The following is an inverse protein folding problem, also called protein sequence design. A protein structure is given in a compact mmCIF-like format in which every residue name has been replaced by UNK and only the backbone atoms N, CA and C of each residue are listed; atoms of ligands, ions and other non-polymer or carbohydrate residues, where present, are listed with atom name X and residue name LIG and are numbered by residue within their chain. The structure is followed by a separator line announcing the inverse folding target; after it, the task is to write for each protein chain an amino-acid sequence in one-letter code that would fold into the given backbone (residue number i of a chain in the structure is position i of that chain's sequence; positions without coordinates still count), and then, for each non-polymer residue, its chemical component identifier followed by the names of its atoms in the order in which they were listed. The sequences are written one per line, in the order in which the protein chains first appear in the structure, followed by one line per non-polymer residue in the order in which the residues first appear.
data_IF_322034341509
#
_entry.id   IF_322034341509
#
_cell.length_a   1.000
_cell.length_b   1.000
_cell.length_c   1.000
_cell.angle_alpha   90.00
_cell.angle_beta   90.00
_cell.angle_gamma   90.00
#
_symmetry.space_group_name_H-M   'P 1'
#
loop_
_entity.id
_entity.type
_entity.pdbx_description
1 polymer ?
#
# COMPACT_ATOMS: atom_id res chain seq x y z
N UNK A 1 -67.71 7.63 -7.82
CA UNK A 1 -67.18 7.68 -6.07
C UNK A 1 -66.03 6.42 -6.25
N UNK A 2 -65.89 5.28 -7.00
CA UNK A 2 -64.63 4.46 -7.12
C UNK A 2 -63.41 4.89 -7.07
N UNK A 3 -63.16 5.78 -8.23
CA UNK A 3 -61.94 6.12 -7.88
C UNK A 3 -61.58 7.18 -6.81
N UNK A 4 -61.70 7.70 -5.94
CA UNK A 4 -61.40 8.68 -4.56
C UNK A 4 -60.84 7.46 -4.02
N UNK A 5 -61.86 6.15 -3.78
CA UNK A 5 -61.07 5.65 -2.69
C UNK A 5 -60.02 4.97 -2.60
N UNK A 6 -59.57 4.71 -3.94
CA UNK A 6 -57.78 3.98 -4.10
C UNK A 6 -57.05 5.03 -4.01
N UNK A 7 -56.88 6.08 -3.95
CA UNK A 7 -56.36 7.04 -3.36
C UNK A 7 -56.05 7.45 -2.11
N UNK A 8 -57.22 7.30 -1.37
CA UNK A 8 -56.91 7.19 0.36
C UNK A 8 -56.11 6.25 0.78
N UNK A 9 -56.07 4.82 -0.06
CA UNK A 9 -55.58 3.71 0.59
C UNK A 9 -54.06 3.33 0.19
N UNK A 10 -53.83 4.26 -0.78
CA UNK A 10 -52.43 4.40 -1.32
C UNK A 10 -51.82 5.55 -0.42
N UNK A 11 -52.23 6.58 0.25
CA UNK A 11 -51.40 7.41 0.74
C UNK A 11 -51.23 6.88 2.15
N UNK A 12 -51.82 6.01 2.84
CA UNK A 12 -51.95 5.64 4.50
C UNK A 12 -50.77 4.61 4.06
N UNK A 13 -50.50 4.02 3.42
CA UNK A 13 -49.07 2.89 3.05
C UNK A 13 -47.91 3.47 3.39
N UNK A 14 -48.04 4.47 3.04
CA UNK A 14 -46.15 5.16 2.78
C UNK A 14 -45.77 6.07 4.20
N UNK A 15 -46.69 5.96 5.08
CA UNK A 15 -45.98 6.10 6.63
C UNK A 15 -45.24 5.26 7.23
N UNK A 16 -44.06 4.63 6.71
CA UNK A 16 -42.79 3.91 7.45
C UNK A 16 -42.65 4.79 8.74
N UNK A 17 -43.24 4.45 9.78
CA UNK A 17 -42.52 4.45 11.07
C UNK A 17 -41.37 4.32 10.72
N UNK A 18 -40.31 5.51 10.77
CA UNK A 18 -38.76 5.44 10.91
C UNK A 18 -38.58 5.31 12.29
N UNK A 19 -39.31 3.87 13.08
CA UNK A 19 -38.56 3.64 14.40
C UNK A 19 -37.12 2.62 13.54
N UNK A 20 -36.34 3.82 14.61
CA UNK A 20 -35.20 3.37 14.43
C UNK A 20 -34.97 2.13 15.45
N UNK A 21 -35.31 1.04 14.83
CA UNK A 21 -34.63 -0.22 15.87
C UNK A 21 -33.19 0.15 16.09
N UNK A 22 -33.33 1.15 17.23
CA UNK A 22 -31.85 0.69 18.22
C UNK A 22 -32.43 -0.83 18.68
N UNK A 23 -31.92 -1.88 17.98
CA UNK A 23 -31.12 -3.11 17.82
C UNK A 23 -30.19 -2.62 19.46
N UNK A 24 -31.29 -2.78 19.98
CA UNK A 24 -30.27 -3.44 21.68
C UNK A 24 -29.13 -3.89 21.25
N UNK A 25 -28.07 -3.75 21.22
CA UNK A 25 -26.85 -4.50 21.03
C UNK A 25 -26.96 -4.84 22.59
N UNK A 26 -26.09 -5.40 22.91
CA UNK A 26 -25.62 -5.17 24.38
C UNK A 26 -25.07 -4.02 24.92
N UNK A 27 -25.92 -3.42 25.90
CA UNK A 27 -26.25 -2.42 26.12
C UNK A 27 -24.18 -2.83 27.38
N UNK A 28 -23.83 -3.02 26.83
CA UNK A 28 -22.45 -2.90 27.80
C UNK A 28 -22.05 -1.78 27.97
N UNK A 29 -21.73 -0.93 29.41
CA UNK A 29 -20.81 0.26 29.38
C UNK A 29 -20.66 0.57 27.80
N UNK A 30 -21.04 1.33 27.77
CA UNK A 30 -20.36 2.51 26.69
C UNK A 30 -18.80 2.63 27.87
N UNK A 31 -18.00 2.08 27.06
CA UNK A 31 -16.19 2.50 27.43
C UNK A 31 -16.41 3.96 26.87
N UNK A 32 -16.86 4.94 27.81
CA UNK A 32 -16.34 6.22 27.67
C UNK A 32 -14.89 6.03 27.81
N UNK A 33 -14.13 6.75 27.22
CA UNK A 33 -12.90 7.02 27.37
C UNK A 33 -12.66 8.23 28.16
N UNK A 34 -12.52 8.60 29.12
CA UNK A 34 -12.16 9.65 29.70
C UNK A 34 -11.05 10.76 28.87
N UNK A 35 -11.52 11.50 28.21
CA UNK A 35 -10.68 12.30 27.34
C UNK A 35 -10.23 13.44 28.24
N UNK A 36 -9.52 13.66 29.55
CA UNK A 36 -9.33 14.56 30.56
C UNK A 36 -8.53 15.70 29.87
N UNK A 37 -8.70 16.11 28.62
CA UNK A 37 -8.02 16.94 27.91
C UNK A 37 -8.75 18.32 27.74
N UNK A 38 -7.92 19.55 27.94
CA UNK A 38 -7.78 20.58 27.64
C UNK A 38 -8.28 21.43 26.16
N UNK A 39 -7.44 20.42 25.19
CA UNK A 39 -8.38 20.98 24.17
C UNK A 39 -9.67 20.16 23.43
N UNK A 40 -9.63 18.54 23.01
CA UNK A 40 -10.76 18.22 22.04
C UNK A 40 -10.29 16.53 22.76
N UNK A 41 -11.22 16.14 22.09
CA UNK A 41 -11.77 14.37 22.35
C UNK A 41 -10.31 13.62 21.45
N UNK A 42 -10.17 12.14 21.79
CA UNK A 42 -9.65 11.95 21.27
C UNK A 42 -10.31 10.85 20.31
N UNK A 43 -9.87 10.38 19.24
CA UNK A 43 -10.24 9.59 17.47
C UNK A 43 -8.84 8.57 17.70
N UNK A 44 -9.08 7.06 17.80
CA UNK A 44 -8.36 6.32 17.65
C UNK A 44 -8.27 6.16 16.12
N UNK A 45 -7.79 5.94 15.21
CA UNK A 45 -7.69 5.25 13.65
C UNK A 45 -8.64 5.65 12.99
N UNK A 46 -8.36 7.17 13.11
CA UNK A 46 -9.12 8.34 12.52
C UNK A 46 -9.29 8.14 10.56
N UNK A 47 -8.63 7.49 10.46
CA UNK A 47 -8.54 6.97 8.95
C UNK A 47 -8.98 5.49 8.66
N UNK A 48 -8.99 4.63 9.02
CA UNK A 48 -9.65 3.48 9.37
C UNK A 48 -8.93 2.49 9.00
N UNK A 49 -7.47 3.14 8.72
CA UNK A 49 -6.06 2.04 7.57
C UNK A 49 -4.71 1.68 8.39
N UNK A 50 -5.00 2.46 9.84
CA UNK A 50 -3.84 2.77 10.68
C UNK A 50 -4.40 2.33 12.15
N UNK A 51 -4.29 1.32 12.47
CA UNK A 51 -5.54 1.25 13.56
C UNK A 51 -4.46 1.67 15.07
N UNK A 52 -3.13 1.45 15.33
CA UNK A 52 -2.60 2.28 16.15
C UNK A 52 -2.07 3.73 16.40
N UNK A 53 -2.88 3.86 14.96
CA UNK A 53 -2.71 5.89 15.18
C UNK A 53 -4.08 6.87 15.89
N UNK A 54 -4.17 7.93 16.27
CA UNK A 54 -5.27 8.82 17.07
C UNK A 54 -4.85 10.20 16.72
N UNK A 55 -5.56 10.79 16.64
CA UNK A 55 -5.58 11.80 16.74
C UNK A 55 -6.19 12.85 17.59
N UNK A 56 -5.99 13.77 18.46
CA UNK A 56 -6.61 14.29 19.86
C UNK A 56 -6.79 16.02 19.35
N UNK A 57 -8.33 15.66 18.76
CA UNK A 57 -9.31 17.21 18.17
C UNK A 57 -8.68 18.53 19.00
N UNK A 58 -8.62 19.48 18.46
CA UNK A 58 -7.96 21.03 18.70
C UNK A 58 -9.17 21.41 19.23
N UNK A 59 -10.47 20.94 19.49
CA UNK A 59 -11.36 21.45 20.52
C UNK A 59 -11.84 22.92 19.86
N UNK A 60 -11.15 23.41 18.53
CA UNK A 60 -11.60 24.89 17.77
C UNK A 60 -10.33 25.40 18.62
N UNK A 61 -9.46 25.31 19.02
CA UNK A 61 -8.17 26.02 18.85
C UNK A 61 -7.41 26.02 17.93
N UNK A 62 -6.37 26.99 17.76
CA UNK A 62 -5.44 26.85 17.20
C UNK A 62 -3.97 26.24 18.00
N UNK A 63 -3.62 25.54 17.09
CA UNK A 63 -2.37 24.63 18.35
C UNK A 63 -1.26 25.00 17.09
N UNK A 64 0.19 25.15 18.59
CA UNK A 64 1.29 25.14 17.61
C UNK A 64 2.46 24.51 18.57
N UNK A 65 3.56 24.51 18.12
CA UNK A 65 4.95 24.12 18.94
C UNK A 65 4.63 22.34 19.48
N UNK A 66 3.46 21.52 19.22
CA UNK A 66 3.13 20.65 19.89
C UNK A 66 3.85 19.33 20.44
N UNK A 67 4.35 18.48 21.13
CA UNK A 67 5.29 17.27 21.10
C UNK A 67 4.38 16.36 21.60
N UNK A 68 4.94 15.44 21.45
CA UNK A 68 4.17 13.55 21.96
C UNK A 68 5.33 13.09 22.49
N UNK A 69 4.57 12.55 23.99
CA UNK A 69 5.75 11.43 24.11
C UNK A 69 4.68 10.13 24.53
N UNK A 70 5.07 8.83 24.00
CA UNK A 70 4.09 7.53 24.13
C UNK A 70 4.83 7.00 25.10
N UNK A 71 4.25 6.92 26.50
CA UNK A 71 5.56 6.32 27.65
C UNK A 71 5.12 4.98 27.54
N UNK A 72 6.19 4.51 28.13
CA UNK A 72 6.55 2.95 27.13
C UNK A 72 5.78 2.56 28.55
N UNK A 73 5.09 0.50 27.84
CA UNK A 73 4.82 0.03 28.56
C UNK A 73 6.15 -0.90 29.16
N UNK A 74 5.96 -1.46 30.97
CA UNK A 74 7.35 -2.42 31.11
C UNK A 74 7.84 -3.06 30.62
N UNK A 75 9.21 -3.01 30.58
CA UNK A 75 9.96 -3.58 28.87
C UNK A 75 9.88 -2.98 27.57
N UNK A 76 9.08 -2.14 27.30
CA UNK A 76 8.43 -1.28 26.45
C UNK A 76 9.76 0.22 25.89
N UNK A 77 9.76 -0.02 24.45
CA UNK A 77 10.53 2.01 23.90
C UNK A 77 9.20 2.48 23.87
N UNK A 78 10.39 4.00 24.57
CA UNK A 78 9.68 5.38 24.38
C UNK A 78 9.52 6.00 22.86
N UNK A 79 8.11 6.45 22.76
CA UNK A 79 8.49 7.01 21.22
C UNK A 79 8.11 8.66 21.54
N UNK A 80 9.00 9.65 21.35
CA UNK A 80 8.88 10.50 21.86
C UNK A 80 9.41 11.78 20.49
N UNK A 81 8.35 12.71 19.60
CA UNK A 81 8.37 13.87 18.63
C UNK A 81 7.68 15.04 18.80
N UNK A 82 8.35 16.09 17.72
CA UNK A 82 7.53 17.08 17.84
C UNK A 82 6.91 17.53 16.48
N UNK A 83 5.55 17.91 16.31
CA UNK A 83 4.69 17.46 15.78
C UNK A 83 4.67 19.09 14.73
N UNK A 84 5.42 19.24 13.74
CA UNK A 84 4.90 20.42 12.80
C UNK A 84 3.81 20.52 12.83
N UNK A 85 3.48 22.36 12.38
CA UNK A 85 2.59 23.28 13.24
C UNK A 85 1.75 22.60 11.41
N UNK A 86 2.18 22.65 10.57
CA UNK A 86 0.93 22.38 9.13
C UNK A 86 0.58 20.80 9.33
N UNK A 87 1.30 19.74 10.20
CA UNK A 87 0.59 19.17 10.86
C UNK A 87 -0.56 18.78 12.02
N UNK A 88 -0.36 19.67 12.59
CA UNK A 88 -1.73 20.74 13.45
C UNK A 88 -2.93 20.70 12.90
N UNK A 89 -2.66 21.32 11.65
CA UNK A 89 -3.72 21.92 10.57
C UNK A 89 -3.94 20.52 9.51
N UNK A 90 -3.10 19.85 9.63
CA UNK A 90 -3.99 18.53 8.27
C UNK A 90 -4.64 17.71 9.02
N UNK A 91 -4.23 17.42 10.43
CA UNK A 91 -4.93 16.32 10.98
C UNK A 91 -6.24 17.11 11.76
N UNK A 92 -6.41 18.47 12.03
CA UNK A 92 -7.37 19.23 12.59
C UNK A 92 -7.23 18.87 14.25
N UNK A 93 -5.83 18.54 14.79
CA UNK A 93 -5.45 18.05 16.11
C UNK A 93 -4.03 17.59 16.39
N UNK A 94 -3.50 16.90 17.50
CA UNK A 94 -2.10 16.47 17.28
C UNK A 94 -2.24 14.59 16.94
N UNK A 95 -1.78 14.71 15.68
CA UNK A 95 -1.34 13.30 15.58
C UNK A 95 -0.61 12.73 16.65
N UNK A 96 -0.82 11.37 16.77
CA UNK A 96 -0.41 10.22 17.84
C UNK A 96 -0.02 9.05 16.91
N UNK A 97 1.10 9.05 16.61
CA UNK A 97 1.67 7.74 16.19
C UNK A 97 2.54 6.39 17.28
N UNK A 98 2.76 5.33 17.28
CA UNK A 98 3.52 4.35 17.79
C UNK A 98 2.56 3.94 19.26
N UNK A 99 1.26 3.51 19.10
CA UNK A 99 0.63 3.13 20.31
C UNK A 99 0.95 1.77 20.28
N UNK A 100 0.99 1.07 21.41
CA UNK A 100 1.12 -0.77 21.77
C UNK A 100 -0.82 -0.98 21.62
N UNK A 101 -0.62 -2.55 20.64
CA UNK A 101 -2.21 -2.64 19.96
C UNK A 101 -2.61 -3.41 21.62
N UNK A 102 -3.89 -3.03 22.09
CA UNK A 102 -4.49 -4.38 22.84
C UNK A 102 -3.91 -3.26 24.60
N UNK A 103 -3.85 -2.63 24.59
CA UNK A 103 -3.27 -1.85 25.22
C UNK A 103 -3.91 -0.28 25.81
N UNK A 104 -4.23 0.01 26.86
CA UNK A 104 -4.01 1.68 27.54
C UNK A 104 -2.87 1.92 27.30
N UNK A 105 -3.02 2.91 26.56
CA UNK A 105 -1.73 3.74 26.20
C UNK A 105 -1.86 4.90 26.71
N UNK A 106 -0.78 5.65 27.58
CA UNK A 106 -0.76 6.73 28.45
C UNK A 106 0.57 7.53 27.09
N UNK A 107 -0.22 8.72 26.97
CA UNK A 107 0.37 9.66 25.53
C UNK A 107 0.66 11.01 26.96
N UNK A 108 1.62 11.48 26.87
CA UNK A 108 1.77 12.84 27.24
C UNK A 108 2.08 13.79 26.13
N UNK A 109 1.06 15.40 26.14
CA UNK A 109 1.30 15.86 24.90
C UNK A 109 1.81 17.51 25.59
N UNK A 110 2.81 18.04 25.28
CA UNK A 110 2.90 19.25 25.49
C UNK A 110 2.46 20.69 23.92
N UNK A 111 1.61 21.47 24.15
CA UNK A 111 1.58 22.38 23.07
C UNK A 111 0.92 23.55 23.67
N UNK A 112 0.89 24.70 22.31
CA UNK A 112 1.02 25.88 22.70
C UNK A 112 -0.62 26.34 21.85
N UNK A 113 -1.94 26.22 22.77
CA UNK A 113 -2.91 26.55 22.47
C UNK A 113 -3.64 28.23 22.56
N UNK A 114 -4.42 28.30 21.06
CA UNK A 114 -4.13 30.03 20.89
C UNK A 114 -6.51 29.97 20.70
N UNK A 115 -6.48 30.73 20.96
CA UNK A 115 -8.06 31.09 20.78
C UNK A 115 -8.58 32.76 21.24
N UNK A 116 -8.52 33.61 19.60
CA UNK A 116 -8.38 35.05 19.57
C UNK A 116 -7.62 35.41 19.86
N UNK A 117 -6.99 36.48 20.61
CA UNK A 117 -5.81 36.99 21.03
C UNK A 117 -4.88 36.42 22.60
N UNK A 118 -5.44 35.55 23.45
CA UNK A 118 -5.35 34.76 24.03
C UNK A 118 -4.48 33.51 23.27
N UNK A 119 -3.32 33.29 24.25
CA UNK A 119 -1.78 31.79 24.03
C UNK A 119 -1.76 31.65 25.53
N UNK A 120 -2.05 30.17 25.42
CA UNK A 120 -1.45 28.98 26.86
C UNK A 120 -0.84 28.20 26.30
N UNK A 121 0.52 27.87 27.14
CA UNK A 121 1.08 27.08 26.75
C UNK A 121 0.89 26.00 27.86
N UNK A 122 0.72 24.50 27.43
CA UNK A 122 0.42 23.34 28.24
C UNK A 122 1.42 22.23 28.11
N UNK A 123 1.38 22.07 29.22
CA UNK A 123 2.75 20.75 29.31
C UNK A 123 2.76 19.51 30.30
N UNK A 124 2.51 18.58 29.11
CA UNK A 124 2.92 17.20 29.76
C UNK A 124 1.12 16.85 30.38
N UNK A 125 0.09 17.17 29.19
CA UNK A 125 -0.83 16.68 29.15
C UNK A 125 -1.08 15.35 29.48
N UNK A 126 -1.89 14.61 30.00
CA UNK A 126 -1.91 12.97 29.95
C UNK A 126 -3.07 12.65 29.96
N UNK A 127 -3.24 12.20 27.93
CA UNK A 127 -4.15 11.23 27.68
C UNK A 127 -4.19 9.15 28.21
N UNK A 128 -5.19 9.18 28.61
CA UNK A 128 -5.33 7.93 28.28
C UNK A 128 -6.25 7.35 27.48
N UNK A 129 -5.84 5.92 27.16
CA UNK A 129 -6.98 5.37 25.94
C UNK A 129 -6.25 4.29 25.71
N UNK A 130 -7.23 3.28 25.57
CA UNK A 130 -7.27 1.73 24.71
C UNK A 130 -6.75 2.18 22.98
N UNK A 131 -5.59 1.86 22.42
CA UNK A 131 -5.59 1.55 21.26
C UNK A 131 -6.39 -0.42 20.75
N UNK A 132 -6.78 -0.63 19.58
CA UNK A 132 -7.30 -1.86 19.09
C UNK A 132 -6.24 -2.96 19.37
N UNK A 133 -6.99 -4.36 19.41
CA UNK A 133 -6.01 -5.66 19.17
C UNK A 133 -5.77 -5.09 17.87
N UNK A 134 -4.26 -6.19 17.20
CA UNK A 134 -4.44 -6.32 16.40
C UNK A 134 -5.39 -7.24 15.32
N UNK A 135 -5.39 -6.27 13.93
CA UNK A 135 -6.19 -7.10 13.54
C UNK A 135 -7.79 -7.12 13.75
N UNK A 136 -8.11 -6.71 14.72
CA UNK A 136 -9.59 -6.58 15.96
C UNK A 136 -9.55 -7.85 16.80
N UNK A 137 -8.31 -8.80 16.69
CA UNK A 137 -8.35 -10.06 17.41
C UNK A 137 -7.52 -10.10 18.70
N UNK A 138 -7.94 -10.68 19.45
CA UNK A 138 -6.98 -10.93 20.79
C UNK A 138 -5.74 -10.69 20.52
N UNK A 139 -5.09 -10.12 21.67
CA UNK A 139 -3.42 -10.45 21.10
C UNK A 139 -2.64 -11.83 21.08
N UNK A 140 -3.22 -13.07 21.70
CA UNK A 140 -2.67 -14.14 21.66
C UNK A 140 -2.89 -14.77 20.41
N UNK A 141 -4.04 -14.44 19.56
CA UNK A 141 -4.62 -14.93 18.32
C UNK A 141 -4.30 -14.41 17.29
N UNK A 142 -4.02 -13.31 16.89
CA UNK A 142 -3.35 -12.33 16.33
C UNK A 142 -2.07 -12.51 16.21
N UNK A 143 -1.36 -12.53 17.10
CA UNK A 143 0.51 -12.51 16.67
C UNK A 143 0.31 -14.09 16.22
N UNK A 144 -0.20 -15.21 15.66
CA UNK A 144 -0.32 -16.51 15.23
C UNK A 144 -0.29 -16.80 13.91
N UNK A 145 -1.45 -15.62 13.73
CA UNK A 145 -2.45 -15.71 12.44
C UNK A 145 -1.81 -14.58 11.22
N UNK A 146 -1.77 -13.67 11.75
CA UNK A 146 -1.38 -12.22 11.14
C UNK A 146 -0.24 -11.40 10.78
N UNK A 147 0.54 -11.72 11.71
CA UNK A 147 2.07 -11.24 12.05
C UNK A 147 3.01 -12.74 12.31
N UNK A 148 4.36 -12.14 11.78
CA UNK A 148 5.05 -13.25 12.60
C UNK A 148 5.89 -12.48 14.07
N UNK A 149 6.48 -13.54 14.44
CA UNK A 149 7.10 -13.55 15.30
C UNK A 149 8.74 -12.83 15.61
N UNK A 150 8.44 -11.29 16.49
CA UNK A 150 9.77 -11.12 16.93
C UNK A 150 10.27 -11.12 17.64
N UNK A 151 11.81 -11.54 17.54
CA UNK A 151 12.59 -11.95 18.98
C UNK A 151 14.06 -11.32 18.61
N UNK A 152 13.79 -10.08 19.48
CA UNK A 152 14.91 -9.41 19.55
C UNK A 152 16.38 -10.61 19.88
N UNK A 153 17.26 -10.91 19.20
CA UNK A 153 18.89 -11.10 19.94
C UNK A 153 19.73 -10.74 20.34
N UNK A 154 19.90 -9.32 19.73
CA UNK A 154 20.77 -8.40 19.99
C UNK A 154 20.66 -6.98 19.73
N UNK A 155 21.05 -5.92 20.17
CA UNK A 155 20.46 -4.87 20.08
C UNK A 155 21.76 -4.19 20.05
N UNK A 156 22.23 -3.36 19.40
CA UNK A 156 23.43 -2.67 19.57
C UNK A 156 23.01 -0.94 20.13
N UNK A 157 23.75 -0.67 20.75
CA UNK A 157 23.64 0.48 21.20
C UNK A 157 22.97 1.81 20.63
N UNK A 158 24.18 1.61 19.38
CA UNK A 158 23.26 2.59 18.14
C UNK A 158 21.98 2.95 17.75
N UNK A 159 21.65 1.83 17.68
CA UNK A 159 20.38 1.40 17.18
C UNK A 159 18.60 1.36 17.91
N UNK A 160 19.25 1.26 19.24
CA UNK A 160 18.48 1.53 20.38
C UNK A 160 16.62 2.67 20.26
N UNK A 161 17.03 3.69 19.63
CA UNK A 161 16.15 4.71 19.48
C UNK A 161 15.78 4.38 17.94
N UNK A 162 15.21 3.36 17.16
CA UNK A 162 15.04 3.37 15.57
C UNK A 162 13.72 2.29 15.73
N UNK A 163 12.87 2.72 15.09
CA UNK A 163 11.91 2.12 14.34
C UNK A 163 12.09 1.19 13.31
N UNK A 164 11.76 0.26 12.83
CA UNK A 164 11.99 -0.41 11.85
C UNK A 164 10.54 -0.80 11.29
N UNK A 165 10.41 -0.03 9.99
CA UNK A 165 9.48 -0.72 8.78
C UNK A 165 9.21 -1.53 7.93
N UNK A 166 8.74 -2.30 8.25
CA UNK A 166 8.71 -4.47 7.53
C UNK A 166 7.87 -4.17 6.57
N UNK A 167 8.12 -4.40 5.41
CA UNK A 167 7.50 -5.06 4.09
C UNK A 167 7.50 -6.48 4.09
N UNK A 168 6.35 -7.08 4.65
CA UNK A 168 6.48 -8.58 4.15
C UNK A 168 5.08 -9.08 3.77
N UNK A 169 5.53 -10.19 2.81
CA UNK A 169 4.28 -11.09 2.23
C UNK A 169 3.65 -12.34 2.79
N UNK A 170 2.47 -12.62 2.98
CA UNK A 170 2.38 -13.95 3.78
C UNK A 170 1.52 -14.79 2.93
N UNK A 171 1.23 -16.06 3.02
CA UNK A 171 0.61 -16.65 2.61
C UNK A 171 -1.43 -16.12 3.49
N UNK A 172 -1.89 -15.80 2.26
CA UNK A 172 -3.27 -16.24 2.68
C UNK A 172 -3.76 -16.74 3.79
N UNK A 173 -4.39 -16.86 5.10
CA UNK A 173 -4.69 -17.86 5.88
C UNK A 173 -5.92 -18.41 5.43
N UNK A 174 -7.02 -18.14 4.36
CA UNK A 174 -7.80 -18.72 3.86
C UNK A 174 -7.84 -19.23 2.70
N UNK A 175 -6.54 -18.99 1.99
CA UNK A 175 -5.91 -20.00 0.70
C UNK A 175 -6.10 -18.92 0.01
N UNK A 176 -6.14 -19.36 -1.66
CA UNK A 176 -6.08 -18.77 -2.98
C UNK A 176 -6.61 -17.22 -3.06
N UNK A 177 -5.82 -16.25 -2.76
CA UNK A 177 -6.68 -14.86 -3.16
C UNK A 177 -6.56 -14.89 -5.08
N UNK A 178 -6.00 -15.62 -5.35
CA UNK A 178 -6.48 -15.57 -6.90
C UNK A 178 -7.30 -14.89 -7.47
N UNK A 179 -7.24 -13.32 -7.34
CA UNK A 179 -8.63 -12.62 -7.92
C UNK A 179 -8.79 -12.78 -9.51
N UNK A 180 -7.86 -13.16 -10.39
CA UNK A 180 -7.69 -13.35 -11.38
C UNK A 180 -6.72 -14.50 -12.28
N UNK A 181 -7.19 -15.31 -13.55
CA UNK A 181 -5.69 -15.84 -13.92
C UNK A 181 -5.26 -14.46 -14.48
N UNK A 182 -4.02 -13.37 -14.16
CA UNK A 182 -3.90 -12.16 -14.87
C UNK A 182 -2.91 -12.89 -16.45
N UNK A 183 -2.73 -12.72 -17.36
CA UNK A 183 -1.98 -13.08 -18.28
C UNK A 183 -0.57 -12.69 -18.39
N UNK A 184 -1.00 -11.21 -17.14
CA UNK A 184 0.58 -10.28 -17.21
C UNK A 184 1.43 -10.45 -16.49
N UNK A 185 1.24 -11.70 -15.72
CA UNK A 185 1.88 -12.01 -14.17
C UNK A 185 2.48 -11.37 -13.58
N UNK A 186 1.36 -9.94 -13.11
CA UNK A 186 1.55 -8.60 -12.06
C UNK A 186 0.66 -8.73 -10.89
N UNK A 187 0.28 -8.10 -9.97
CA UNK A 187 -0.41 -8.34 -9.20
C UNK A 187 -1.53 -9.38 -8.56
N UNK A 188 -2.28 -8.95 -9.72
CA UNK A 188 -3.56 -10.34 -10.08
C UNK A 188 -3.06 -11.95 -9.70
N UNK A 189 -2.04 -11.76 -10.24
CA UNK A 189 -1.78 -13.68 -9.99
C UNK A 189 -1.52 -14.31 -8.83
N UNK A 190 -0.51 -12.93 -7.85
CA UNK A 190 -0.23 -13.84 -6.42
C UNK A 190 -1.26 -14.37 -5.60
N UNK A 191 -1.53 -15.01 -4.68
CA UNK A 191 -2.11 -15.23 -3.72
C UNK A 191 -1.49 -14.31 -2.46
N UNK A 192 -1.19 -13.54 -2.41
CA UNK A 192 0.06 -13.30 -0.87
C UNK A 192 -0.88 -11.87 -0.55
N UNK A 193 -1.41 -12.08 0.94
CA UNK A 193 -1.53 -10.69 1.70
C UNK A 193 -0.17 -9.70 1.94
N UNK A 194 -0.34 -8.78 1.81
CA UNK A 194 0.74 -7.94 2.62
C UNK A 194 0.55 -7.71 3.79
N UNK A 195 1.68 -7.74 4.37
CA UNK A 195 1.83 -6.98 6.42
C UNK A 195 2.89 -6.36 6.43
N UNK A 196 2.33 -4.79 6.28
CA UNK A 196 3.59 -3.40 6.06
C UNK A 196 3.33 -3.21 8.24
N UNK A 197 3.96 -3.62 8.49
CA UNK A 197 4.40 -3.11 9.46
C UNK A 197 5.82 -2.17 10.27
N UNK A 198 5.52 -1.43 11.51
CA UNK A 198 6.65 -0.90 11.82
C UNK A 198 6.81 -1.48 13.74
N UNK A 199 7.90 -2.02 13.53
CA UNK A 199 8.30 -2.26 14.87
C UNK A 199 9.43 -1.55 15.51
N UNK A 200 9.21 -1.35 17.22
CA UNK A 200 10.16 -0.66 17.39
C UNK A 200 11.35 -1.92 18.08
N UNK A 201 12.59 -1.76 18.84
CA UNK A 201 13.57 -2.31 19.16
C UNK A 201 13.32 -2.91 20.13
N UNK A 202 11.76 -3.16 21.16
CA UNK A 202 11.49 -4.33 21.77
C UNK A 202 11.25 -5.63 21.14
N UNK A 203 10.73 -5.32 19.66
CA UNK A 203 9.97 -6.05 19.58
C UNK A 203 8.62 -5.96 19.40
N UNK A 204 8.19 -4.51 19.75
CA UNK A 204 6.40 -4.54 19.90
C UNK A 204 6.24 -4.02 18.25
N UNK A 205 4.77 -3.99 18.20
CA UNK A 205 4.47 -4.00 16.91
C UNK A 205 4.14 -2.19 17.12
N UNK A 206 4.11 -1.13 16.56
CA UNK A 206 3.82 0.19 16.86
C UNK A 206 2.93 1.09 15.79
N UNK A 207 2.85 0.30 14.85
CA UNK A 207 1.95 0.69 13.59
C UNK A 207 2.08 -0.21 12.52
N UNK A 208 0.96 -0.46 11.86
CA UNK A 208 0.63 -1.37 11.08
C UNK A 208 -0.30 -0.76 9.81
N UNK A 209 -0.75 -1.44 8.42
CA UNK A 209 -1.45 -0.77 7.88
C UNK A 209 -2.37 -1.73 7.82
N UNK A 210 -3.28 -1.61 7.55
CA UNK A 210 -4.39 -2.70 7.51
C UNK A 210 -5.09 -2.17 6.26
N UNK A 211 -4.15 -2.78 5.17
CA UNK A 211 -4.70 -3.05 3.86
C UNK A 211 -5.90 -3.75 3.40
N UNK A 212 -6.45 -4.58 4.14
CA UNK A 212 -7.39 -5.37 3.54
C UNK A 212 -9.00 -5.13 3.56
N UNK A 213 -8.71 -3.24 4.38
CA UNK A 213 -9.72 -2.24 4.16
C UNK A 213 -9.55 -1.24 2.66
N UNK A 214 -8.46 -1.63 1.94
CA UNK A 214 -8.07 -0.78 0.68
C UNK A 214 -8.35 -1.95 -0.87
N UNK A 215 -7.96 -3.09 -0.34
CA UNK A 215 -8.31 -4.24 -1.67
C UNK A 215 -9.52 -4.29 -1.60
N UNK A 216 -9.81 -4.70 -3.26
CA UNK A 216 -11.42 -5.36 -3.04
C UNK A 216 -11.13 -6.38 -4.20
N UNK A 217 -11.00 -7.71 -3.62
CA UNK A 217 -10.45 -8.72 -4.39
C UNK A 217 -11.75 -9.07 -5.94
N UNK A 218 -12.80 -8.64 -5.19
CA UNK A 218 -13.65 -9.09 -6.70
C UNK A 218 -13.79 -7.72 -7.77
N UNK A 219 -12.68 -7.04 -7.61
CA UNK A 219 -12.41 -6.30 -8.71
C UNK A 219 -11.33 -6.39 -9.19
N UNK A 220 -10.89 -6.47 -10.64
CA UNK A 220 -9.60 -6.84 -11.40
C UNK A 220 -8.96 -5.31 -11.08
N UNK A 221 -9.23 -4.05 -10.80
CA UNK A 221 -8.46 -2.56 -10.79
C UNK A 221 -7.87 -2.34 -9.12
N UNK A 222 -8.38 -3.39 -8.38
CA UNK A 222 -8.30 -3.08 -6.83
C UNK A 222 -8.03 -4.20 -5.68
N UNK A 223 -7.92 -5.35 -7.02
CA UNK A 223 -7.65 -7.07 -6.27
C UNK A 223 -6.16 -6.77 -6.76
N UNK A 224 -5.87 -8.41 -6.05
CA UNK A 224 -4.11 -8.67 -6.37
C UNK A 224 -3.50 -8.27 -5.00
N UNK A 225 -2.21 -8.56 -4.83
CA UNK A 225 -1.02 -8.43 -4.03
C UNK A 225 -0.39 -6.88 -4.28
N UNK A 226 -0.53 -6.43 -3.12
CA UNK A 226 0.63 -4.66 -2.81
C UNK A 226 1.78 -5.20 -3.67
N UNK A 227 2.21 -3.84 -5.04
CA UNK A 227 3.19 -3.91 -5.53
C UNK A 227 4.14 -2.23 -5.13
N UNK A 228 5.20 -3.26 -5.17
CA UNK A 228 6.08 -1.32 -5.31
C UNK A 228 6.03 -0.72 -3.62
N UNK A 229 5.68 -1.44 -2.92
CA UNK A 229 5.50 -0.34 -1.65
C UNK A 229 6.81 0.39 -1.22
N UNK A 230 7.01 1.74 -0.66
CA UNK A 230 7.64 2.71 -1.07
C UNK A 230 7.17 3.76 0.20
N UNK A 231 8.36 4.14 0.95
CA UNK A 231 8.24 5.27 1.90
C UNK A 231 8.93 6.42 0.92
N UNK A 232 7.81 7.31 1.02
CA UNK A 232 8.14 8.61 0.10
C UNK A 232 9.60 9.16 0.90
N UNK A 233 9.78 10.67 0.04
CA UNK A 233 10.74 11.82 0.28
C UNK A 233 9.47 12.44 1.71
N UNK A 234 8.30 12.66 1.84
CA UNK A 234 7.43 13.17 2.42
C UNK A 234 7.36 12.41 3.32
N UNK A 235 7.66 11.57 3.96
CA UNK A 235 7.23 10.49 4.69
C UNK A 235 6.18 9.54 4.51
N UNK A 236 4.88 10.26 3.65
CA UNK A 236 4.23 9.12 2.90
C UNK A 236 4.63 7.76 2.20
N UNK A 237 3.66 7.06 2.46
CA UNK A 237 3.52 5.46 1.59
C UNK A 237 2.76 5.20 0.74
N UNK A 238 3.52 4.74 -0.75
CA UNK A 238 2.91 4.38 -1.93
C UNK A 238 2.85 2.92 -2.35
N UNK A 239 2.16 2.71 -3.19
CA UNK A 239 1.77 1.46 -4.10
C UNK A 239 1.03 0.99 -4.73
N UNK A 240 0.76 0.32 -5.68
CA UNK A 240 -0.03 -0.68 -6.31
C UNK A 240 -0.59 -1.82 -6.28
N UNK A 241 -1.49 -1.66 -6.85
CA UNK A 241 -2.39 -3.22 -6.80
C UNK A 241 -3.14 -2.82 -7.69
N UNK A 242 -3.45 -4.36 -8.55
CA UNK A 242 -4.09 -3.94 -9.44
C UNK A 242 -3.89 -3.71 -11.05
N UNK A 243 -4.91 -2.08 -10.88
CA UNK A 243 -4.66 -0.87 -12.06
C UNK A 243 -4.81 0.30 -11.23
N UNK A 244 -4.22 0.14 -10.04
CA UNK A 244 -4.60 1.34 -8.95
C UNK A 244 -3.18 1.68 -8.31
N UNK A 245 -2.78 2.72 -8.42
CA UNK A 245 -2.15 3.57 -7.11
C UNK A 245 -2.11 4.46 -6.45
N UNK A 246 -2.00 3.95 -5.17
CA UNK A 246 -1.98 5.19 -3.95
C UNK A 246 -1.13 5.76 -3.25
N UNK A 247 -1.53 6.89 -2.43
CA UNK A 247 -0.14 7.18 -1.79
C UNK A 247 -0.93 7.52 -0.15
N UNK A 248 -0.81 7.10 0.92
CA UNK A 248 -1.37 7.33 2.14
C UNK A 248 -0.06 7.84 2.84
N UNK A 249 -0.47 8.88 3.83
CA UNK A 249 0.24 9.27 4.90
C UNK A 249 0.49 8.12 6.18
N UNK A 250 1.65 8.41 6.94
CA UNK A 250 1.45 7.32 8.29
C UNK A 250 -0.03 7.27 9.31
N UNK A 251 -0.32 8.07 8.92
CA UNK A 251 -1.66 8.56 9.95
C UNK A 251 -2.97 7.84 8.94
N UNK A 252 -2.58 7.32 7.87
CA UNK A 252 -3.81 6.44 6.65
C UNK A 252 -4.62 7.44 6.73
N UNK A 253 -4.33 8.72 6.49
CA UNK A 253 -5.11 9.74 5.63
C UNK A 253 -4.88 9.68 4.11
N UNK A 254 -5.66 9.53 3.47
CA UNK A 254 -5.38 9.26 1.70
C UNK A 254 -4.77 10.42 1.18
N UNK A 255 -4.05 10.39 0.42
CA UNK A 255 -3.04 11.41 -0.33
C UNK A 255 -3.89 11.40 -1.83
N UNK A 256 -3.92 10.21 -2.71
CA UNK A 256 -4.81 10.08 -3.83
C UNK A 256 -5.00 8.56 -4.15
N UNK A 257 -5.91 8.13 -4.47
CA UNK A 257 -6.04 7.08 -5.23
C UNK A 257 -6.43 6.85 -6.57
N UNK A 258 -5.82 6.46 -7.34
CA UNK A 258 -5.87 6.76 -8.91
C UNK A 258 -5.47 5.34 -9.52
N UNK A 259 -6.83 5.56 -10.59
CA UNK A 259 -6.61 4.12 -11.13
C UNK A 259 -6.42 4.57 -12.49
N UNK A 260 -5.05 3.98 -13.04
CA UNK A 260 -4.69 4.10 -14.08
C UNK A 260 -5.16 4.19 -16.04
N UNK A 261 -5.18 4.52 -16.38
CA UNK A 261 -5.80 4.21 -18.01
C UNK A 261 -6.21 3.02 -18.60
N UNK A 262 -6.81 2.67 -19.31
CA UNK A 262 -7.23 1.19 -19.65
C UNK A 262 -5.96 0.99 -20.35
N UNK A 263 -5.08 1.71 -20.97
CA UNK A 263 -4.14 1.16 -21.91
C UNK A 263 -2.97 0.49 -21.01
N UNK A 264 -2.99 1.00 -19.56
CA UNK A 264 -1.72 0.42 -18.54
C UNK A 264 -2.56 -0.47 -17.65
N UNK A 265 -2.10 -1.72 -17.63
CA UNK A 265 -2.54 -3.05 -16.88
C UNK A 265 -1.57 -3.44 -16.33
N UNK A 266 -1.86 -4.02 -14.65
CA UNK A 266 -0.79 -4.38 -13.76
C UNK A 266 0.25 -4.33 -13.20
N UNK A 267 -0.15 -3.43 -11.93
CA UNK A 267 1.57 -3.27 -11.61
C UNK A 267 2.19 -4.38 -10.90
N UNK A 268 3.52 -4.07 -11.40
CA UNK A 268 3.90 -5.47 -10.57
C UNK A 268 5.66 -5.37 -10.55
N UNK A 269 6.60 -5.55 -8.85
CA UNK A 269 7.57 -5.45 -8.58
C UNK A 269 7.78 -4.04 -7.86
N UNK A 270 8.95 -3.29 -8.57
CA UNK A 270 8.71 -2.51 -8.03
C UNK A 270 8.03 -0.88 -8.58
N UNK A 271 8.17 -0.16 -7.64
CA UNK A 271 7.66 1.30 -7.54
C UNK A 271 9.20 2.38 -7.37
N UNK A 272 9.66 3.27 -8.03
CA UNK A 272 10.51 4.50 -7.34
C UNK A 272 9.81 5.45 -7.43
N UNK A 273 10.45 6.83 -6.69
CA UNK A 273 9.98 8.20 -6.43
C UNK A 273 11.00 9.26 -6.17
N UNK A 274 10.56 9.37 -7.20
CA UNK A 274 11.70 10.88 -7.94
C UNK A 274 11.82 11.85 -6.73
N UNK A 275 12.93 12.88 -6.63
CA UNK A 275 12.94 13.95 -5.17
C UNK A 275 11.72 15.18 -5.49
N UNK A 276 11.14 15.20 -6.97
CA UNK A 276 9.91 15.72 -7.24
C UNK A 276 8.74 15.13 -7.21
N UNK A 277 8.63 14.20 -6.41
CA UNK A 277 7.25 13.25 -6.18
C UNK A 277 6.79 12.36 -7.23
N UNK A 278 7.23 12.36 -8.62
CA UNK A 278 6.92 11.56 -9.43
C UNK A 278 7.30 10.23 -9.48
N UNK A 279 6.65 9.42 -9.73
CA UNK A 279 6.42 7.79 -9.32
C UNK A 279 6.87 7.22 -10.65
N UNK A 280 7.99 6.12 -10.88
CA UNK A 280 7.99 5.15 -11.65
C UNK A 280 7.53 3.99 -11.34
N UNK A 281 6.35 3.49 -12.18
CA UNK A 281 5.75 2.42 -12.25
C UNK A 281 5.99 1.56 -12.82
N UNK A 282 6.52 -0.04 -12.86
CA UNK A 282 6.58 -1.08 -13.87
C UNK A 282 4.69 -1.82 -13.87
N UNK A 283 4.45 -1.61 -15.10
CA UNK A 283 2.56 -1.69 -15.53
C UNK A 283 3.10 -2.83 -17.03
N UNK A 284 2.04 -3.60 -17.76
CA UNK A 284 2.29 -3.91 -18.69
C UNK A 284 1.50 -3.13 -19.95
N UNK A 285 1.25 -3.19 -21.06
CA UNK A 285 0.15 -2.47 -21.90
C UNK A 285 -0.44 -3.96 -22.10
N UNK A 286 -2.12 -3.29 -22.65
CA UNK A 286 -3.22 -3.95 -22.92
C UNK A 286 -2.85 -4.47 -23.88
N UNK A 287 -2.87 -3.21 -25.14
CA UNK A 287 -2.83 -3.69 -26.29
C UNK A 287 -1.72 -2.69 -27.24
N UNK A 288 -0.71 -3.14 -27.26
CA UNK A 288 0.53 -2.54 -27.94
C UNK A 288 0.46 -2.82 -29.19
N UNK A 289 0.95 -2.17 -30.55
CA UNK A 289 1.41 -2.81 -31.84
C UNK A 289 2.35 -2.77 -31.62
N UNK A 290 2.99 -3.53 -32.15
CA UNK A 290 4.55 -4.22 -32.68
C UNK A 290 4.97 -3.64 -33.75
N UNK A 291 6.38 -3.47 -33.87
CA UNK A 291 6.68 -2.60 -35.28
C UNK A 291 6.44 -3.91 -35.92
N UNK A 292 5.79 -5.12 -36.39
CA UNK A 292 5.32 -6.18 -37.20
C UNK A 292 3.99 -6.22 -37.50
N UNK A 293 3.40 -5.08 -36.84
CA UNK A 293 1.92 -5.16 -36.98
C UNK A 293 0.91 -5.88 -36.16
N UNK A 294 1.61 -6.49 -35.19
CA UNK A 294 0.64 -7.47 -34.63
C UNK A 294 0.44 -6.58 -33.11
N UNK A 295 -0.84 -6.71 -32.78
CA UNK A 295 -1.63 -6.06 -31.57
C UNK A 295 -0.66 -7.68 -30.28
N UNK A 296 -0.79 -7.02 -29.06
CA UNK A 296 -0.22 -8.00 -28.41
C UNK A 296 -0.39 -7.58 -26.95
N UNK A 297 -0.80 -8.10 -25.95
CA UNK A 297 -0.76 -7.18 -24.78
C UNK A 297 0.34 -7.65 -23.90
N UNK A 298 1.08 -6.76 -23.18
CA UNK A 298 2.33 -7.28 -22.78
C UNK A 298 2.71 -7.40 -21.52
N UNK A 299 3.75 -7.82 -21.34
CA UNK A 299 4.33 -8.41 -19.76
C UNK A 299 5.30 -7.56 -18.93
N UNK A 300 5.09 -6.76 -18.33
CA UNK A 300 6.60 -6.40 -17.74
C UNK A 300 7.21 -5.19 -17.84
N UNK A 301 6.95 -4.84 -19.06
CA UNK A 301 8.00 -4.18 -20.44
C UNK A 301 7.19 -3.04 -20.69
N UNK A 302 6.74 -1.92 -19.78
CA UNK A 302 6.56 -0.77 -19.82
C UNK A 302 6.96 0.22 -18.21
N UNK A 303 7.41 1.09 -18.29
CA UNK A 303 7.97 2.06 -17.39
C UNK A 303 6.68 3.46 -17.34
N UNK A 304 5.89 3.14 -16.53
CA UNK A 304 5.01 4.76 -16.77
C UNK A 304 5.71 5.86 -15.46
N UNK A 305 6.13 7.19 -16.08
CA UNK A 305 5.96 8.27 -14.72
C UNK A 305 4.95 8.71 -14.41
N UNK A 306 4.24 8.81 -13.33
CA UNK A 306 3.48 9.38 -12.89
C UNK A 306 3.71 9.89 -11.78
N UNK A 307 2.56 11.69 -11.94
CA UNK A 307 3.26 12.85 -11.46
C UNK A 307 2.58 12.86 -9.79
N UNK A 308 2.75 13.82 -9.02
CA UNK A 308 2.24 13.79 -7.76
C UNK A 308 1.07 13.79 -7.10
N UNK A 309 0.11 13.80 -8.70
CA UNK A 309 -0.94 13.97 -8.01
C UNK A 309 -2.16 12.24 -8.70
N UNK A 310 -1.13 11.43 -9.04
CA UNK A 310 -1.22 10.08 -9.74
C UNK A 310 -2.02 10.25 -11.73
N UNK A 311 -1.23 11.11 -11.94
CA UNK A 311 -1.78 11.32 -13.57
C UNK A 311 -0.34 10.93 -14.27
N UNK A 312 -0.71 9.67 -15.32
CA UNK A 312 0.75 9.26 -16.28
C UNK A 312 1.06 10.37 -17.23
N UNK A 313 2.32 11.42 -16.74
CA UNK A 313 2.48 12.30 -17.47
C UNK A 313 3.50 11.67 -18.52
N UNK A 314 4.56 10.58 -18.63
CA UNK A 314 5.31 9.78 -19.29
C UNK A 314 5.41 8.43 -19.62
N UNK A 315 5.81 7.87 -20.23
CA UNK A 315 6.33 6.28 -20.45
C UNK A 315 7.51 6.18 -21.77
N UNK A 316 7.67 4.77 -21.26
CA UNK A 316 8.86 4.12 -22.09
C UNK A 316 8.03 2.62 -21.96
N UNK A 317 7.90 2.53 -23.60
CA UNK A 317 7.66 1.41 -24.07
C UNK A 317 9.01 0.11 -24.68
N UNK A 318 9.37 -0.57 -23.73
CA UNK A 318 10.43 -1.06 -24.02
C UNK A 318 10.53 -1.81 -25.29
N UNK A 319 9.78 -1.97 -25.86
CA UNK A 319 9.56 -2.84 -26.88
C UNK A 319 10.27 -1.89 -28.24
N UNK A 320 10.29 -0.29 -27.79
CA UNK A 320 10.68 0.99 -28.71
C UNK A 320 12.13 0.58 -28.18
N UNK A 321 12.71 0.56 -27.15
CA UNK A 321 14.03 1.04 -27.14
C UNK A 321 15.02 -0.35 -27.16
N UNK A 322 14.18 -1.44 -26.64
CA UNK A 322 15.26 -2.67 -26.36
C UNK A 322 14.61 -3.69 -27.39
N UNK A 323 16.26 -4.57 -27.47
CA UNK A 323 15.49 -5.43 -28.65
C UNK A 323 14.50 -7.19 -28.04
N UNK A 324 13.67 -7.36 -28.20
CA UNK A 324 12.86 -8.33 -27.68
C UNK A 324 13.47 -9.79 -28.04
N UNK A 325 14.38 -9.46 -28.89
CA UNK A 325 14.81 -11.13 -28.76
C UNK A 325 15.75 -11.57 -28.55
N UNK A 326 16.77 -10.78 -27.84
CA UNK A 326 18.06 -11.01 -26.94
C UNK A 326 17.56 -11.46 -25.70
N UNK A 327 16.53 -11.85 -24.91
CA UNK A 327 16.41 -12.76 -23.88
C UNK A 327 16.18 -14.06 -24.71
N UNK A 328 15.83 -14.27 -25.78
CA UNK A 328 15.53 -15.79 -25.96
C UNK A 328 17.01 -16.14 -26.10
N UNK A 329 17.99 -15.56 -27.21
CA UNK A 329 19.61 -15.91 -27.46
C UNK A 329 19.87 -16.02 -26.09
N UNK A 330 20.09 -15.41 -25.01
CA UNK A 330 20.77 -15.60 -23.52
C UNK A 330 20.11 -16.79 -22.93
N UNK A 331 18.72 -16.59 -23.40
CA UNK A 331 18.51 -17.72 -22.47
C UNK A 331 18.67 -19.13 -23.04
N UNK A 332 18.60 -19.41 -24.53
CA UNK A 332 19.99 -20.46 -24.90
C UNK A 332 21.15 -20.89 -24.43
N UNK A 333 21.71 -19.43 -24.17
CA UNK A 333 23.16 -20.07 -23.50
C UNK A 333 23.05 -20.51 -22.01
N UNK A 334 22.71 -20.15 -21.28
CA UNK A 334 22.19 -20.46 -19.54
C UNK A 334 21.39 -21.41 -19.38
N UNK A 335 21.54 -22.64 -19.24
CA UNK A 335 20.97 -23.82 -18.64
C UNK A 335 20.24 -23.95 -17.18
N UNK A 336 21.12 -22.63 -16.49
CA UNK A 336 20.90 -22.67 -14.81
C UNK A 336 19.96 -21.92 -14.80
N UNK A 337 18.87 -21.14 -15.93
CA UNK A 337 18.00 -20.67 -15.43
C UNK A 337 16.41 -21.61 -15.22
N UNK A 338 16.23 -21.44 -14.13
CA UNK A 338 15.46 -22.05 -13.37
C UNK A 338 13.46 -22.01 -13.99
N UNK A 339 13.76 -21.64 -15.11
CA UNK A 339 12.39 -21.89 -15.57
C UNK A 339 12.37 -21.30 -16.82
N UNK A 340 13.14 -21.54 -17.70
CA UNK A 340 13.53 -20.98 -19.26
C UNK A 340 12.64 -22.60 -20.03
N UNK A 341 11.84 -22.24 -20.87
CA UNK A 341 11.35 -23.22 -21.90
C UNK A 341 12.70 -23.23 -22.86
N UNK A 342 13.54 -23.69 -22.39
CA UNK A 342 14.78 -23.99 -23.17
C UNK A 342 14.84 -25.38 -23.94
N UNK A 343 15.11 -25.43 -24.70
CA UNK A 343 15.62 -26.83 -24.93
C UNK A 343 17.07 -27.03 -24.49
N UNK A 344 17.94 -27.89 -23.69
CA UNK A 344 18.77 -27.74 -23.37
C UNK A 344 19.78 -28.50 -24.76
N UNK A 345 19.35 -29.01 -26.17
CA UNK A 345 20.01 -29.33 -26.98
C UNK A 345 20.58 -27.94 -27.62
N UNK A 346 19.66 -27.28 -27.27
CA UNK A 346 20.69 -25.84 -28.48
C UNK A 346 21.14 -25.18 -27.48
N UNK A 347 21.67 -25.20 -26.06
CA UNK A 347 22.87 -24.59 -25.83
C UNK A 347 23.39 -23.89 -26.21
N UNK A 348 24.42 -22.60 -26.35
CA UNK A 348 25.42 -22.66 -26.94
C UNK A 348 25.29 -22.01 -28.57
N UNK A 349 24.39 -22.09 -28.46
CA UNK A 349 23.83 -21.89 -30.37
C UNK A 349 22.83 -20.71 -30.13
N UNK A 350 22.78 -20.05 -31.34
CA UNK A 350 21.94 -18.88 -31.71
C UNK A 350 20.93 -19.33 -32.60
N UNK A 351 19.38 -18.96 -32.11
CA UNK A 351 18.44 -18.96 -32.67
C UNK A 351 18.23 -18.79 -34.22
N UNK A 352 17.80 -19.12 -34.87
CA UNK A 352 17.05 -18.56 -36.55
C UNK A 352 16.10 -17.93 -36.18
N UNK A 353 16.06 -16.91 -36.97
CA UNK A 353 15.07 -16.28 -36.97
C UNK A 353 13.85 -16.89 -37.38
N UNK A 354 13.61 -17.95 -37.94
CA UNK A 354 12.73 -18.84 -37.74
C UNK A 354 12.14 -19.60 -36.86
N UNK A 355 12.97 -19.71 -35.57
CA UNK A 355 12.72 -20.55 -34.61
C UNK A 355 12.37 -19.27 -33.26
N UNK A 356 12.84 -18.42 -34.09
CA UNK A 356 12.64 -17.28 -33.05
C UNK A 356 10.72 -16.57 -33.35
N UNK A 357 10.57 -16.79 -34.83
CA UNK A 357 9.21 -16.63 -35.00
C UNK A 357 7.88 -18.10 -34.77
N UNK A 358 8.43 -18.98 -34.39
CA UNK A 358 7.80 -20.31 -34.33
C UNK A 358 7.68 -19.84 -32.77
N UNK A 359 8.43 -19.49 -32.00
CA UNK A 359 8.46 -19.21 -30.50
C UNK A 359 7.18 -17.59 -30.41
N UNK A 360 7.16 -17.35 -31.48
CA UNK A 360 6.33 -15.94 -31.25
C UNK A 360 4.85 -16.48 -31.20
N UNK A 361 4.43 -18.03 -32.04
CA UNK A 361 3.16 -18.71 -32.37
C UNK A 361 2.57 -19.15 -31.14
N UNK A 362 3.13 -19.66 -29.96
CA UNK A 362 2.58 -20.05 -28.67
C UNK A 362 1.89 -18.93 -27.72
N UNK A 363 0.69 -19.13 -28.05
CA UNK A 363 0.03 -18.55 -27.15
C UNK A 363 -0.19 -18.45 -25.50
N UNK A 364 1.10 -18.78 -24.63
CA UNK A 364 1.07 -18.76 -23.54
C UNK A 364 1.64 -17.70 -22.67
N UNK A 365 0.49 -17.06 -21.19
CA UNK A 365 1.03 -15.85 -21.12
C UNK A 365 1.24 -16.27 -20.14
N UNK A 366 1.71 -15.07 -19.03
CA UNK A 366 2.11 -15.11 -18.47
C UNK A 366 3.87 -14.48 -17.86
N UNK A 367 4.54 -15.73 -17.09
CA UNK A 367 6.06 -15.21 -16.69
C UNK A 367 6.80 -16.27 -17.39
N UNK A 368 5.98 -16.75 -18.54
CA UNK A 368 6.91 -17.56 -19.85
C UNK A 368 7.87 -16.41 -20.63
N UNK A 369 9.19 -16.85 -20.36
CA UNK A 369 9.71 -16.41 -21.32
C UNK A 369 9.44 -16.33 -22.93
N UNK A 370 9.96 -15.45 -23.29
CA UNK A 370 9.61 -15.11 -25.33
C UNK A 370 9.00 -13.68 -25.67
N UNK A 371 8.95 -13.35 -27.05
CA UNK A 371 8.31 -12.40 -27.20
C UNK A 371 7.07 -12.45 -28.44
N UNK A 372 6.21 -13.78 -27.96
CA UNK A 372 5.01 -13.37 -28.84
C UNK A 372 4.26 -13.10 -27.72
N UNK A 373 2.67 -12.61 -28.00
CA UNK A 373 2.11 -12.48 -27.33
C UNK A 373 1.67 -12.79 -25.88
N UNK A 374 1.63 -11.72 -25.26
CA UNK A 374 1.68 -12.19 -23.58
C UNK A 374 2.90 -12.61 -22.91
N UNK A 375 3.88 -13.01 -23.55
CA UNK A 375 5.08 -13.61 -23.40
C UNK A 375 6.06 -12.25 -22.69
N UNK A 376 6.67 -13.11 -21.21
CA UNK A 376 7.44 -11.74 -20.59
C UNK A 376 9.06 -11.74 -20.83
N UNK A 377 9.02 -11.01 -22.15
CA UNK A 377 10.34 -11.20 -22.50
C UNK A 377 11.55 -9.99 -21.89
N UNK A 378 10.94 -8.94 -21.60
CA UNK A 378 11.71 -8.31 -20.47
C UNK A 378 12.13 -8.52 -19.33
N UNK A 379 11.05 -9.12 -18.86
CA UNK A 379 10.53 -9.64 -16.91
C UNK A 379 11.51 -7.98 -16.03
N UNK A 380 11.30 -7.14 -16.04
CA UNK A 380 11.45 -6.03 -15.57
C UNK A 380 10.69 -6.22 -14.45
N UNK A 381 12.32 -6.02 -12.98
CA UNK A 381 12.25 -6.26 -11.80
C UNK A 381 12.21 -4.92 -10.86
N UNK A 382 13.06 -3.90 -11.32
CA UNK A 382 13.36 -2.61 -10.34
C UNK A 382 13.42 -1.72 -11.64
N UNK A 383 12.69 -0.51 -11.47
CA UNK A 383 12.99 0.55 -11.88
C UNK A 383 13.65 1.58 -10.88
N UNK A 384 14.74 2.57 -11.11
CA UNK A 384 15.13 3.30 -10.22
C UNK A 384 15.42 4.75 -11.30
N UNK A 385 15.19 5.94 -10.82
CA UNK A 385 15.60 6.93 -11.13
C UNK A 385 16.77 7.66 -10.96
N UNK A 386 17.38 7.88 -11.70
CA UNK A 386 18.83 8.91 -11.37
C UNK A 386 18.57 10.01 -11.37
N UNK A 387 18.51 10.85 -10.40
CA UNK A 387 18.08 12.54 -10.78
C UNK A 387 19.25 13.73 -11.07
N UNK A 388 20.51 12.86 -11.44
CA UNK A 388 21.74 13.68 -11.97
C UNK A 388 21.51 13.72 -13.12
N UNK A 389 20.94 12.97 -14.25
CA UNK A 389 20.54 13.88 -15.54
C UNK A 389 18.81 13.27 -15.83
N UNK A 390 18.33 12.80 -15.43
CA UNK A 390 17.02 12.57 -15.18
C UNK A 390 16.61 11.57 -16.22
N UNK A 391 17.37 10.36 -16.13
CA UNK A 391 16.99 9.10 -16.72
C UNK A 391 16.53 8.05 -15.30
N UNK A 392 15.98 7.04 -16.32
CA UNK A 392 15.85 5.96 -15.43
C UNK A 392 16.78 4.20 -15.29
N UNK A 393 16.76 3.93 -14.43
CA UNK A 393 17.60 2.77 -14.59
C UNK A 393 17.03 1.33 -14.22
N UNK A 394 16.85 0.36 -15.19
CA UNK A 394 15.55 -1.00 -15.20
C UNK A 394 17.21 -2.20 -14.82
N UNK A 395 16.27 -2.91 -14.59
CA UNK A 395 16.92 -4.25 -13.99
C UNK A 395 16.30 -5.26 -14.91
N UNK A 396 16.45 -5.91 -16.00
CA UNK A 396 15.82 -6.60 -16.91
C UNK A 396 16.34 -8.14 -17.00
N UNK A 397 15.73 -8.64 -15.78
CA UNK A 397 15.77 -10.34 -15.83
C UNK A 397 15.86 -10.85 -16.99
N UNK A 398 15.18 -10.92 -17.71
CA UNK A 398 15.01 -12.09 -19.36
C UNK A 398 16.18 -11.91 -20.05
N UNK A 399 16.38 -10.18 -19.78
CA UNK A 399 17.42 -9.76 -20.71
C UNK A 399 19.00 -9.73 -20.05
N UNK A 400 19.15 -10.72 -19.11
CA UNK A 400 20.64 -10.49 -18.16
C UNK A 400 20.69 -8.84 -18.16
N UNK A 401 20.11 -7.86 -17.94
CA UNK A 401 20.72 -6.56 -18.45
C UNK A 401 20.21 -5.86 -17.09
N UNK A 402 21.37 -4.72 -16.77
CA UNK A 402 20.95 -3.12 -15.95
C UNK A 402 20.87 -2.27 -17.76
N UNK A 403 20.02 -1.24 -17.75
CA UNK A 403 19.75 -1.03 -18.74
C UNK A 403 19.40 0.53 -18.00
#
# INVERSE_FOLDING_TARGET
MKRQLLAAALAASMVFPTSAFAVGGPSGPKMEHPVPGKIGEVVVNPYKIAPLTAVIRNGGYVLKDASVRIVPKPGGVEIAYKVADNKLLTYGGIPIFGLYPDYYNTVEVSYTRIWGSKSERIENEVYRFHAPALFGQPSGLANKTAFFDVKVKRLDPEFKDRLYLINNLQRHPTGALKTWNSPTGGALEWDRATRNVIIDTAGDVRWYLYNDALQDFSNMYRGGVMMGFKQNPDGALSWGFGQTLVKYDIMGRQIFDRRLPDNYIDFSHSLDVSPNGHFFARVASANYKRPDGKNVRTVRDVIAEIDQNGEVVDEWRLFEILDPYRSVNINALDQGAARLNIDPSKAGQTLSSEELAAMDTNNVWGDVPGVGAGRNWAHVNSVDHDPSDDSIIISSRHQSAIV
#
